data_IF_174967625433
#
_entry.id   IF_174967625433
#
_cell.length_a   1.000
_cell.length_b   1.000
_cell.length_c   1.000
_cell.angle_alpha   90.00
_cell.angle_beta   90.00
_cell.angle_gamma   90.00
#
_symmetry.space_group_name_H-M   'P 1'
#
loop_
_entity.id
_entity.type
_entity.pdbx_description
1 polymer ?
#
# COMPACT_ATOMS: atom_id res chain seq x y z
N UNK A 1 -5.89 -37.54 -11.64
CA UNK A 1 -6.94 -37.14 -12.23
C UNK A 1 -8.02 -37.31 -11.39
N UNK A 2 -8.62 -36.03 -11.52
CA UNK A 2 -10.13 -35.71 -10.76
C UNK A 2 -10.49 -34.38 -10.72
N UNK A 3 -10.83 -33.61 -12.00
CA UNK A 3 -10.67 -32.40 -12.05
C UNK A 3 -12.33 -31.85 -12.24
N UNK A 4 -12.69 -31.34 -10.80
CA UNK A 4 -14.23 -30.76 -10.83
C UNK A 4 -14.33 -30.01 -10.89
N UNK A 5 -14.50 -29.45 -12.55
CA UNK A 5 -14.57 -27.72 -12.67
C UNK A 5 -16.16 -27.52 -12.65
N UNK A 6 -16.12 -26.58 -11.14
CA UNK A 6 -17.51 -25.47 -11.46
C UNK A 6 -17.55 -24.75 -12.11
N UNK A 7 -18.46 -24.31 -13.23
CA UNK A 7 -18.73 -23.14 -13.77
C UNK A 7 -19.68 -22.07 -13.52
N UNK A 8 -19.53 -21.18 -12.70
CA UNK A 8 -20.73 -20.22 -12.04
C UNK A 8 -20.62 -18.74 -13.61
N UNK A 9 -21.88 -19.02 -14.14
CA UNK A 9 -22.26 -18.00 -14.69
C UNK A 9 -22.97 -17.12 -14.29
N UNK A 10 -22.08 -15.79 -13.87
CA UNK A 10 -22.87 -14.21 -13.68
C UNK A 10 -22.88 -13.11 -14.66
N UNK A 11 -24.29 -13.53 -15.08
CA UNK A 11 -24.71 -12.34 -16.14
C UNK A 11 -24.90 -11.16 -14.83
N UNK A 12 -24.28 -9.89 -15.39
CA UNK A 12 -24.47 -8.36 -14.48
C UNK A 12 -24.36 -7.55 -15.45
N UNK A 13 -25.14 -6.70 -16.80
CA UNK A 13 -24.98 -5.61 -17.52
C UNK A 13 -25.31 -4.97 -16.31
N UNK A 14 -24.20 -3.58 -16.58
CA UNK A 14 -24.60 -2.45 -15.22
C UNK A 14 -23.66 -1.16 -16.77
N UNK A 15 -24.51 -0.19 -16.87
CA UNK A 15 -24.76 0.71 -17.55
C UNK A 15 -23.89 1.40 -16.37
N UNK A 16 -22.16 2.03 -16.84
CA UNK A 16 -21.71 3.71 -16.31
C UNK A 16 -21.69 4.63 -17.42
N UNK A 17 -22.91 5.75 -16.75
CA UNK A 17 -23.12 7.12 -17.23
C UNK A 17 -21.87 7.91 -17.08
N UNK A 18 -21.60 8.54 -18.25
CA UNK A 18 -20.36 9.13 -18.14
C UNK A 18 -20.92 10.93 -17.82
N UNK A 19 -20.43 10.99 -16.50
CA UNK A 19 -20.47 12.96 -16.35
C UNK A 19 -18.73 13.21 -16.35
N UNK A 20 -18.21 13.75 -17.09
CA UNK A 20 -16.96 14.41 -17.14
C UNK A 20 -17.23 15.65 -17.75
N UNK A 21 -17.00 16.80 -17.78
CA UNK A 21 -16.31 17.76 -18.63
C UNK A 21 -17.51 19.49 -18.70
N UNK A 22 -16.49 20.39 -17.61
CA UNK A 22 -16.99 21.69 -18.48
C UNK A 22 -17.41 22.53 -17.62
N UNK A 23 -17.89 23.89 -17.46
CA UNK A 23 -16.50 24.71 -17.28
C UNK A 23 -17.18 25.60 -15.71
N UNK A 24 -16.66 26.90 -15.80
CA UNK A 24 -16.19 28.15 -16.50
C UNK A 24 -15.76 29.00 -15.41
N UNK A 25 -15.33 29.88 -15.99
CA UNK A 25 -13.95 31.05 -15.06
C UNK A 25 -14.77 32.09 -14.14
N UNK A 26 -13.92 32.69 -13.37
CA UNK A 26 -14.14 33.99 -13.26
C UNK A 26 -13.49 34.64 -11.76
N UNK A 27 -12.56 35.90 -11.88
CA UNK A 27 -12.29 36.23 -10.88
C UNK A 27 -13.15 37.56 -10.63
N UNK A 28 -12.87 37.83 -8.87
CA UNK A 28 -12.87 38.95 -8.28
C UNK A 28 -11.70 39.10 -7.26
N UNK A 29 -11.25 40.21 -7.57
CA UNK A 29 -10.16 41.16 -6.44
C UNK A 29 -11.53 41.68 -5.19
N UNK A 30 -10.89 41.69 -4.11
CA UNK A 30 -11.29 43.36 -3.17
C UNK A 30 -10.75 42.80 -1.96
N UNK A 31 -9.81 44.06 -1.87
CA UNK A 31 -8.46 44.58 -0.73
C UNK A 31 -8.91 45.01 0.47
N UNK A 32 -8.66 44.31 1.60
CA UNK A 32 -8.70 44.68 2.90
C UNK A 32 -7.83 43.96 3.87
N UNK A 33 -6.98 45.32 4.46
CA UNK A 33 -6.07 44.77 5.85
C UNK A 33 -5.02 43.92 6.25
N UNK A 34 -4.00 44.19 6.43
CA UNK A 34 -3.14 43.56 7.35
C UNK A 34 -3.31 42.90 8.54
N UNK A 35 -3.89 42.02 9.21
CA UNK A 35 -3.74 41.89 10.78
C UNK A 35 -2.70 40.61 11.04
N UNK A 36 -1.39 41.44 11.76
CA UNK A 36 -0.78 40.34 12.28
C UNK A 36 -1.43 39.95 13.66
N UNK A 37 -1.28 38.13 13.07
CA UNK A 37 -1.64 37.95 14.84
C UNK A 37 -0.09 37.16 15.47
N UNK A 38 0.30 38.12 16.33
CA UNK A 38 1.25 37.56 16.93
C UNK A 38 1.40 36.11 17.33
N UNK A 39 2.47 35.28 17.09
CA UNK A 39 2.74 34.17 17.50
C UNK A 39 3.53 33.67 18.54
N UNK A 40 2.27 33.23 20.00
CA UNK A 40 2.96 32.80 20.78
C UNK A 40 3.23 31.34 20.74
N UNK A 41 3.88 30.86 20.80
CA UNK A 41 4.27 29.07 20.62
C UNK A 41 3.19 28.48 21.67
N UNK A 42 1.87 28.24 21.55
CA UNK A 42 1.31 27.48 22.19
C UNK A 42 2.04 26.00 21.35
N UNK A 43 2.54 25.25 22.30
CA UNK A 43 2.44 23.68 22.47
C UNK A 43 0.92 23.32 22.60
N UNK A 44 0.56 23.12 21.45
CA UNK A 44 -0.33 22.11 21.06
C UNK A 44 -0.11 20.87 21.14
N UNK A 45 -0.65 20.09 22.49
CA UNK A 45 -0.48 18.84 22.74
C UNK A 45 -1.76 18.40 21.46
N UNK A 46 -1.67 18.36 20.50
CA UNK A 46 -2.24 17.52 19.20
C UNK A 46 -3.41 16.66 19.69
N UNK A 47 -4.49 17.32 20.19
CA UNK A 47 -5.53 15.95 20.48
C UNK A 47 -5.52 15.34 19.48
N UNK A 48 -5.34 14.24 20.17
CA UNK A 48 -5.55 12.88 19.37
C UNK A 48 -6.80 12.75 18.85
N UNK A 49 -6.84 12.28 17.30
CA UNK A 49 -7.82 12.65 16.49
C UNK A 49 -8.92 11.39 17.07
N UNK A 50 -10.04 12.08 17.44
CA UNK A 50 -10.95 11.30 18.04
C UNK A 50 -11.66 10.21 17.28
N UNK A 51 -11.43 10.27 15.56
CA UNK A 51 -12.06 9.19 15.23
C UNK A 51 -11.35 7.66 15.65
N UNK A 52 -12.50 6.71 15.29
CA UNK A 52 -12.74 4.93 15.53
C UNK A 52 -10.83 4.86 14.33
N UNK A 53 -10.69 5.24 13.64
CA UNK A 53 -10.00 5.12 12.43
C UNK A 53 -8.59 5.11 12.73
N UNK A 54 -8.06 6.25 13.41
CA UNK A 54 -6.62 6.50 13.63
C UNK A 54 -6.14 5.47 14.58
N UNK A 55 -7.00 4.94 15.66
CA UNK A 55 -7.26 4.18 17.02
C UNK A 55 -6.68 2.66 16.04
N UNK A 56 -7.86 2.52 15.06
CA UNK A 56 -7.68 1.01 14.35
C UNK A 56 -6.20 1.36 13.79
N UNK A 57 -6.27 2.32 12.74
CA UNK A 57 -4.34 2.46 12.30
C UNK A 57 -3.66 2.26 12.89
N UNK A 58 -3.18 2.77 14.23
CA UNK A 58 -2.13 2.34 14.86
C UNK A 58 -2.24 1.10 16.09
N UNK A 59 -3.11 0.96 15.95
CA UNK A 59 -3.32 -0.95 16.42
C UNK A 59 -2.83 -1.93 15.51
N UNK A 60 -3.27 -1.32 14.22
CA UNK A 60 -2.62 -2.31 13.11
C UNK A 60 -1.40 -2.08 12.50
N UNK A 61 -0.95 -0.80 12.97
CA UNK A 61 0.41 -0.55 12.07
C UNK A 61 1.37 -1.88 12.30
N UNK A 62 1.63 -2.48 13.94
CA UNK A 62 3.19 -3.20 13.75
C UNK A 62 2.65 -4.63 13.56
N UNK A 63 1.56 -5.08 12.44
CA UNK A 63 1.08 -6.46 11.82
C UNK A 63 1.41 -5.96 10.37
N UNK A 64 1.10 -4.88 9.84
CA UNK A 64 1.24 -4.21 8.46
C UNK A 64 3.12 -4.04 8.35
N UNK A 65 3.84 -3.60 9.17
CA UNK A 65 5.50 -3.07 8.74
C UNK A 65 5.84 -4.49 9.15
N UNK A 66 5.53 -5.35 10.28
CA UNK A 66 6.13 -6.80 9.87
C UNK A 66 5.76 -8.08 8.56
N UNK A 67 4.62 -7.14 8.13
CA UNK A 67 4.49 -8.53 6.67
C UNK A 67 5.32 -7.87 5.56
N UNK A 68 5.57 -6.43 5.47
CA UNK A 68 6.22 -5.50 4.20
C UNK A 68 7.74 -6.30 4.83
N UNK A 69 8.63 -5.73 6.02
CA UNK A 69 9.88 -6.75 6.11
C UNK A 69 9.74 -8.26 5.82
N UNK A 70 8.66 -9.26 6.35
CA UNK A 70 9.06 -10.24 5.73
C UNK A 70 8.95 -11.11 4.24
N UNK A 71 7.98 -9.64 3.33
CA UNK A 71 7.91 -9.48 1.92
C UNK A 71 9.20 -9.21 1.58
N UNK A 72 9.61 -8.31 1.84
CA UNK A 72 11.36 -7.92 1.53
C UNK A 72 11.92 -9.31 1.75
N UNK A 73 11.73 -9.15 2.85
CA UNK A 73 13.42 -10.39 3.24
C UNK A 73 13.02 -11.42 2.19
N UNK A 74 11.85 -12.13 2.08
CA UNK A 74 11.62 -13.38 0.77
C UNK A 74 11.88 -12.64 -0.38
N UNK A 75 11.71 -12.10 -0.66
CA UNK A 75 11.75 -11.16 -2.37
C UNK A 75 13.40 -11.25 -2.61
N UNK A 76 14.10 -10.88 -1.88
CA UNK A 76 15.95 -10.51 -1.57
C UNK A 76 16.63 -11.51 -0.74
N UNK A 77 15.96 -12.86 -0.45
CA UNK A 77 16.43 -14.06 -0.22
C UNK A 77 17.13 -14.89 -0.97
N UNK A 78 18.29 -15.68 -0.43
CA UNK A 78 19.31 -16.24 -1.01
C UNK A 78 18.33 -17.71 -2.41
N UNK A 79 18.57 -17.55 -3.60
CA UNK A 79 18.37 -18.90 -3.92
C UNK A 79 17.56 -20.42 -3.37
N UNK A 80 17.95 -20.49 -2.05
CA UNK A 80 17.21 -21.56 -1.48
C UNK A 80 16.16 -21.44 -0.95
N UNK A 81 15.42 -20.24 -1.00
CA UNK A 81 14.43 -19.55 -0.32
C UNK A 81 13.48 -19.36 -1.42
N UNK A 82 12.07 -19.88 -1.06
CA UNK A 82 11.37 -20.16 -1.55
C UNK A 82 10.57 -18.90 -1.90
N UNK A 83 10.34 -18.24 -2.99
CA UNK A 83 9.65 -17.25 -3.63
C UNK A 83 10.80 -15.74 -3.40
N UNK A 84 11.78 -16.09 -3.46
CA UNK A 84 13.12 -14.94 -3.66
C UNK A 84 13.38 -14.91 -5.07
N UNK A 85 13.73 -13.61 -5.58
CA UNK A 85 14.11 -12.93 -7.06
C UNK A 85 15.01 -14.24 -7.29
N UNK A 86 16.18 -13.95 -6.70
CA UNK A 86 17.17 -15.17 -7.28
C UNK A 86 17.22 -16.81 -7.07
N UNK A 87 15.99 -17.26 -6.41
CA UNK A 87 15.71 -18.80 -6.96
C UNK A 87 14.74 -18.50 -8.20
N UNK A 88 13.88 -17.64 -8.14
CA UNK A 88 12.94 -17.36 -9.64
C UNK A 88 14.55 -17.21 -11.15
N UNK A 89 15.02 -16.59 -10.65
CA UNK A 89 16.13 -16.26 -11.66
C UNK A 89 16.88 -17.54 -12.07
N UNK A 90 17.20 -18.50 -11.30
CA UNK A 90 17.68 -19.53 -11.44
C UNK A 90 17.14 -20.66 -12.13
N UNK A 91 15.58 -20.72 -12.02
CA UNK A 91 15.00 -21.20 -12.76
C UNK A 91 14.14 -20.97 -14.29
N UNK A 92 15.06 -19.57 -14.55
CA UNK A 92 14.76 -18.68 -15.63
C UNK A 92 15.84 -19.30 -16.25
N UNK A 93 17.01 -19.27 -16.03
CA UNK A 93 18.01 -20.31 -16.45
C UNK A 93 18.38 -21.50 -16.78
N UNK A 94 17.72 -22.52 -16.14
CA UNK A 94 17.50 -23.46 -16.51
C UNK A 94 16.84 -23.61 -16.90
N UNK A 95 15.28 -23.04 -17.48
CA UNK A 95 14.22 -23.15 -18.29
C UNK A 95 15.06 -23.03 -20.10
N UNK A 96 16.21 -21.74 -19.84
CA UNK A 96 16.97 -21.37 -20.96
C UNK A 96 17.84 -22.33 -21.04
N UNK A 97 18.73 -22.94 -20.47
CA UNK A 97 19.91 -24.02 -20.69
C UNK A 97 18.76 -25.04 -21.34
N UNK A 98 17.60 -25.42 -21.32
CA UNK A 98 16.77 -26.74 -21.53
C UNK A 98 16.57 -26.41 -23.21
N UNK A 99 16.36 -25.23 -23.56
CA UNK A 99 15.40 -24.62 -24.45
C UNK A 99 13.85 -25.08 -24.34
N UNK A 100 13.29 -24.81 -23.30
CA UNK A 100 12.18 -24.68 -22.75
C UNK A 100 11.65 -23.33 -22.92
N UNK A 101 11.06 -22.61 -23.93
CA UNK A 101 10.31 -21.57 -24.18
C UNK A 101 9.37 -20.71 -23.52
N UNK A 102 8.24 -21.83 -23.72
CA UNK A 102 7.27 -21.49 -23.22
C UNK A 102 7.31 -21.63 -21.59
N UNK A 103 8.31 -21.94 -20.59
CA UNK A 103 8.62 -22.19 -19.60
C UNK A 103 9.35 -20.93 -19.38
N UNK A 104 10.70 -20.51 -19.65
CA UNK A 104 11.62 -19.60 -19.26
C UNK A 104 10.40 -18.12 -19.80
N UNK A 105 9.72 -18.17 -20.95
CA UNK A 105 9.29 -16.43 -20.81
C UNK A 105 7.92 -16.90 -19.57
N UNK A 106 7.36 -17.98 -19.36
CA UNK A 106 6.63 -17.41 -17.81
C UNK A 106 7.14 -17.23 -17.18
N UNK A 107 8.27 -17.81 -16.84
CA UNK A 107 9.24 -17.63 -15.68
C UNK A 107 9.64 -16.05 -15.68
N UNK A 108 10.11 -15.47 -16.85
CA UNK A 108 10.90 -14.37 -16.88
C UNK A 108 9.29 -13.35 -16.68
N UNK A 109 8.06 -13.65 -16.59
CA UNK A 109 7.43 -12.58 -16.72
C UNK A 109 6.56 -11.96 -15.07
N UNK A 110 6.97 -13.18 -14.09
CA UNK A 110 7.04 -13.57 -12.91
C UNK A 110 7.94 -13.00 -11.40
N UNK A 111 9.41 -13.31 -12.76
CA UNK A 111 10.82 -12.41 -12.42
C UNK A 111 10.23 -11.08 -12.21
N UNK A 112 9.61 -10.17 -13.46
CA UNK A 112 9.86 -9.20 -13.88
C UNK A 112 8.83 -8.47 -12.89
N UNK A 113 7.45 -8.62 -12.50
CA UNK A 113 6.80 -8.53 -11.89
C UNK A 113 6.79 -9.02 -10.06
N UNK A 114 7.60 -10.06 -9.81
CA UNK A 114 8.61 -10.34 -8.36
C UNK A 114 9.58 -8.54 -8.10
N UNK A 115 10.37 -8.32 -9.13
CA UNK A 115 10.98 -7.44 -9.11
C UNK A 115 10.09 -6.20 -8.94
N UNK A 116 9.27 -5.41 -9.73
CA UNK A 116 8.69 -4.69 -9.95
C UNK A 116 7.74 -4.44 -8.50
N UNK A 117 7.87 -5.58 -7.65
CA UNK A 117 6.78 -5.15 -5.87
C UNK A 117 8.28 -4.50 -5.13
N UNK A 118 8.90 -4.91 -5.47
CA UNK A 118 10.35 -4.30 -4.21
C UNK A 118 10.80 -3.06 -4.17
N UNK A 119 10.60 -2.22 -5.04
CA UNK A 119 10.47 -0.36 -4.68
C UNK A 119 9.06 -0.16 -4.36
N UNK A 120 8.09 -0.82 -4.56
CA UNK A 120 6.76 -0.50 -4.06
C UNK A 120 6.57 -0.87 -2.65
N UNK A 121 7.22 -1.85 -1.95
CA UNK A 121 7.47 -2.13 -0.88
C UNK A 121 8.01 -1.86 0.04
N UNK A 122 9.42 -1.19 -0.48
CA UNK A 122 10.05 -0.18 0.12
C UNK A 122 9.65 0.99 0.34
N UNK A 123 9.15 2.03 -0.31
CA UNK A 123 8.33 2.85 -0.46
C UNK A 123 6.96 2.76 0.27
N UNK A 124 6.64 1.64 0.60
CA UNK A 124 5.44 1.60 1.53
C UNK A 124 5.99 1.32 3.03
N UNK A 125 7.52 0.70 3.19
CA UNK A 125 8.12 0.58 4.37
C UNK A 125 8.84 2.09 4.98
N UNK A 126 8.73 2.69 4.40
CA UNK A 126 9.39 4.38 4.79
C UNK A 126 7.94 5.12 5.07
N UNK A 127 6.91 4.73 4.28
CA UNK A 127 5.53 5.40 4.71
C UNK A 127 4.99 5.19 6.02
N UNK A 128 5.30 4.05 6.24
CA UNK A 128 4.76 3.36 7.57
C UNK A 128 5.33 4.13 8.50
N UNK A 129 6.92 3.98 8.41
CA UNK A 129 8.38 5.00 9.71
C UNK A 129 7.67 6.06 10.10
N UNK A 130 6.94 6.77 9.01
CA UNK A 130 6.38 8.21 9.64
C UNK A 130 5.04 8.10 10.16
N UNK A 131 4.07 6.96 9.91
CA UNK A 131 2.62 7.07 10.56
C UNK A 131 3.28 6.34 11.77
N UNK A 132 4.34 5.60 12.20
CA UNK A 132 4.98 4.72 13.26
C UNK A 132 5.09 5.88 14.44
N UNK A 133 6.63 6.81 13.61
CA UNK A 133 6.79 8.01 14.99
C UNK A 133 5.68 8.83 14.94
N UNK A 134 4.25 9.22 14.47
CA UNK A 134 3.29 9.60 14.48
C UNK A 134 2.36 8.89 15.70
N UNK A 135 2.45 7.70 15.39
CA UNK A 135 1.02 6.57 16.50
C UNK A 135 2.28 6.72 17.28
N UNK A 136 3.33 6.98 17.69
CA UNK A 136 3.94 6.75 18.87
C UNK A 136 3.49 8.42 20.10
N UNK A 137 3.28 9.41 18.56
CA UNK A 137 2.93 10.70 19.28
C UNK A 137 1.16 10.82 20.26
N UNK A 138 0.50 9.93 19.73
CA UNK A 138 -0.83 9.68 19.90
C UNK A 138 -0.94 9.15 21.47
N UNK A 139 -1.96 9.96 22.01
CA UNK A 139 -2.63 9.19 23.28
C UNK A 139 -4.31 8.91 23.28
N UNK A 140 -4.30 8.11 22.81
CA UNK A 140 -5.79 7.71 22.26
C UNK A 140 -7.07 6.95 23.85
N UNK A 141 -7.35 7.71 23.73
CA UNK A 141 -8.69 7.73 25.64
C UNK A 141 -9.60 6.27 25.67
N UNK A 142 -9.23 5.58 26.58
CA UNK A 142 -10.84 4.19 26.42
C UNK A 142 -12.10 4.61 26.17
N UNK A 143 -12.64 4.64 25.26
CA UNK A 143 -14.18 4.52 25.11
C UNK A 143 -14.97 3.85 26.71
N UNK A 144 -15.43 4.53 27.30
CA UNK A 144 -16.20 4.47 28.24
C UNK A 144 -17.71 3.61 27.29
N UNK A 145 -17.68 2.32 27.32
CA UNK A 145 -18.70 1.59 27.19
C UNK A 145 -19.60 1.74 27.65
N UNK A 146 -20.79 2.57 27.27
CA UNK A 146 -22.34 2.97 27.81
C UNK A 146 -23.13 1.30 28.05
N UNK A 147 -23.34 0.86 28.83
CA UNK A 147 -24.19 -0.17 29.34
C UNK A 147 -25.38 0.01 29.16
#
# INVERSE_FOLDING_TARGET
MHTSRTAITVTAAIATAALLGAADTAAAADSAAPSTPASAPAKATAKAPTGDGARALCKRLPKTDARIDRALRRLNGPATVRGSIARLQKRVDNAAAKGDTAVETYLKDKLAFRTSLVPTLNHRSTDLAAVRTWCGTQSFAAKKSAK
#
